data_IF_396913340707
#
_entry.id   IF_396913340707
#
_cell.length_a   1.000
_cell.length_b   1.000
_cell.length_c   1.000
_cell.angle_alpha   90.00
_cell.angle_beta   90.00
_cell.angle_gamma   90.00
#
_symmetry.space_group_name_H-M   'P 1'
#
loop_
_entity.id
_entity.type
_entity.pdbx_description
1 polymer ?
#
# COMPACT_ATOMS: atom_id res chain seq x y z
N UNK A 1 -24.63 3.32 1.41
CA UNK A 1 -25.57 2.11 1.04
C UNK A 1 -24.92 1.24 -0.27
N UNK A 2 -24.47 1.01 -1.03
CA UNK A 2 -24.28 0.45 -1.99
C UNK A 2 -23.65 -0.66 -1.47
N UNK A 3 -21.83 -0.36 -0.85
CA UNK A 3 -21.00 -1.22 -0.11
C UNK A 3 -21.77 -2.14 1.19
N UNK A 4 -22.70 -1.84 1.63
CA UNK A 4 -23.09 -2.33 2.51
C UNK A 4 -24.14 -3.34 2.77
N UNK A 5 -24.69 -3.31 1.01
CA UNK A 5 -25.90 -4.09 1.04
C UNK A 5 -24.65 -4.92 -0.61
N UNK A 6 -25.50 -4.92 -2.05
CA UNK A 6 -24.81 -5.57 -3.09
C UNK A 6 -23.33 -5.32 -2.93
N UNK A 7 -22.72 -3.98 -2.40
CA UNK A 7 -20.96 -4.53 -2.63
C UNK A 7 -20.68 -5.92 -1.75
N UNK A 8 -21.29 -5.53 -0.74
CA UNK A 8 -20.13 -7.03 -0.05
C UNK A 8 -20.67 -8.52 -0.48
N UNK A 9 -21.93 -8.74 -1.40
CA UNK A 9 -22.00 -10.12 -1.70
C UNK A 9 -21.20 -9.75 -2.88
N UNK A 10 -21.14 -9.17 -3.25
CA UNK A 10 -20.53 -9.36 -5.03
C UNK A 10 -18.96 -9.06 -4.58
N UNK A 11 -18.11 -8.22 -3.54
CA UNK A 11 -17.09 -8.43 -2.70
C UNK A 11 -16.74 -9.92 -2.07
N UNK A 12 -17.80 -10.79 -1.56
CA UNK A 12 -17.36 -12.03 -1.34
C UNK A 12 -17.61 -12.97 -2.27
N UNK A 13 -18.36 -12.60 -3.96
CA UNK A 13 -18.15 -13.67 -4.98
C UNK A 13 -17.10 -13.60 -5.66
N UNK A 14 -16.64 -12.32 -5.88
CA UNK A 14 -15.05 -12.64 -6.26
C UNK A 14 -13.93 -12.35 -5.62
N UNK A 15 -13.91 -12.25 -4.06
CA UNK A 15 -12.79 -13.25 -3.27
C UNK A 15 -12.84 -14.70 -3.63
N UNK A 16 -13.81 -15.93 -3.63
CA UNK A 16 -14.34 -16.67 -3.81
C UNK A 16 -14.15 -17.69 -5.11
N UNK A 17 -14.88 -17.21 -6.45
CA UNK A 17 -14.62 -17.51 -7.58
C UNK A 17 -14.04 -16.12 -8.66
N UNK A 18 -13.61 -15.13 -7.95
CA UNK A 18 -13.14 -13.89 -8.83
C UNK A 18 -11.29 -13.70 -9.07
N UNK A 19 -10.86 -15.01 -9.17
CA UNK A 19 -9.23 -15.00 -9.87
C UNK A 19 -9.18 -15.01 -10.74
N UNK A 20 -8.45 -13.69 -11.53
CA UNK A 20 -8.49 -13.95 -13.00
C UNK A 20 -7.54 -14.55 -13.40
N UNK A 21 -7.69 -15.22 -15.00
CA UNK A 21 -6.87 -15.81 -15.68
C UNK A 21 -6.31 -15.42 -16.55
N UNK A 22 -5.68 -15.86 -17.53
CA UNK A 22 -4.80 -14.99 -19.02
C UNK A 22 -5.26 -15.85 -19.85
N UNK A 23 -5.75 -15.30 -20.68
CA UNK A 23 -5.63 -16.16 -22.51
C UNK A 23 -4.47 -15.01 -22.85
N UNK A 24 -3.42 -16.12 -23.42
CA UNK A 24 -2.10 -15.54 -23.94
C UNK A 24 -2.20 -15.47 -25.28
N UNK A 25 -3.06 -15.99 -25.58
CA UNK A 25 -2.66 -16.29 -27.90
C UNK A 25 -4.68 -15.92 -27.96
N UNK A 26 -4.96 -15.30 -29.16
CA UNK A 26 -6.20 -15.62 -29.49
C UNK A 26 -6.32 -17.18 -30.38
N UNK A 27 -7.43 -17.08 -31.20
CA UNK A 27 -7.89 -18.27 -31.75
C UNK A 27 -6.94 -18.73 -33.41
N UNK A 28 -6.56 -17.35 -33.44
CA UNK A 28 -5.64 -17.93 -34.71
C UNK A 28 -4.03 -17.85 -33.90
N UNK A 29 -3.89 -17.86 -32.95
CA UNK A 29 -2.30 -17.71 -32.32
C UNK A 29 -1.16 -16.26 -32.45
N UNK A 30 -2.14 -15.35 -32.32
CA UNK A 30 -1.71 -13.83 -32.05
C UNK A 30 -1.23 -13.86 -30.76
N UNK A 31 -0.51 -13.32 -30.23
CA UNK A 31 -0.12 -12.96 -28.73
C UNK A 31 -1.03 -11.76 -28.18
N UNK A 32 -2.23 -12.01 -27.38
CA UNK A 32 -3.04 -11.08 -27.08
C UNK A 32 -2.97 -10.85 -25.20
N UNK A 33 -2.18 -11.83 -24.70
CA UNK A 33 -2.18 -11.18 -23.17
C UNK A 33 -3.26 -10.56 -22.67
N UNK A 34 -4.22 -11.31 -22.57
CA UNK A 34 -5.60 -10.62 -22.20
C UNK A 34 -6.01 -11.47 -20.64
N UNK A 35 -6.22 -10.68 -19.52
CA UNK A 35 -6.71 -11.02 -18.58
C UNK A 35 -8.41 -11.23 -18.41
N UNK A 36 -8.63 -12.34 -17.67
CA UNK A 36 -10.01 -12.22 -18.21
C UNK A 36 -10.55 -12.54 -16.39
N UNK A 37 -11.70 -11.36 -16.25
CA UNK A 37 -12.48 -11.38 -15.19
C UNK A 37 -13.68 -11.44 -14.85
N UNK A 38 -14.12 -11.97 -13.84
CA UNK A 38 -15.71 -11.99 -13.65
C UNK A 38 -15.87 -10.46 -13.85
N UNK A 39 -17.08 -10.42 -14.77
CA UNK A 39 -17.57 -8.99 -14.54
C UNK A 39 -17.99 -8.13 -12.94
N UNK A 40 -18.51 -8.78 -12.49
CA UNK A 40 -18.62 -8.28 -10.73
C UNK A 40 -17.51 -7.97 -10.34
N UNK A 41 -15.87 -8.13 -10.54
CA UNK A 41 -15.09 -7.40 -10.45
C UNK A 41 -15.10 -5.84 -10.56
N UNK A 42 -14.97 -5.81 -12.41
CA UNK A 42 -15.08 -4.39 -12.64
C UNK A 42 -16.34 -3.51 -12.24
N UNK A 43 -17.35 -4.32 -11.53
CA UNK A 43 -18.51 -3.37 -10.92
C UNK A 43 -18.11 -2.47 -9.49
N UNK A 44 -17.23 -3.35 -9.06
CA UNK A 44 -16.71 -2.53 -7.77
C UNK A 44 -15.81 -1.71 -7.95
N UNK A 45 -14.97 -2.34 -9.16
CA UNK A 45 -13.34 -1.29 -9.61
C UNK A 45 -13.64 -0.24 -9.69
N UNK A 46 -14.82 0.12 -10.88
CA UNK A 46 -15.34 1.34 -11.62
C UNK A 46 -15.69 1.99 -10.31
N UNK A 47 -16.56 1.68 -9.53
CA UNK A 47 -17.26 2.44 -8.51
C UNK A 47 -16.17 3.32 -7.60
N UNK A 48 -15.02 2.67 -7.64
CA UNK A 48 -13.91 3.62 -6.92
C UNK A 48 -13.38 4.80 -7.54
N UNK A 49 -12.97 4.24 -8.87
CA UNK A 49 -12.56 4.88 -9.84
C UNK A 49 -13.52 6.53 -10.07
N UNK A 50 -14.95 5.96 -10.15
CA UNK A 50 -15.38 6.89 -10.27
C UNK A 50 -16.13 8.20 -8.89
N UNK A 51 -16.03 7.46 -8.11
CA UNK A 51 -16.07 8.51 -6.75
C UNK A 51 -14.92 9.26 -6.64
N UNK A 52 -13.67 8.77 -7.23
CA UNK A 52 -12.16 9.89 -7.28
C UNK A 52 -11.23 9.29 -6.26
N UNK A 53 -11.00 8.05 -6.30
CA UNK A 53 -9.67 7.07 -5.73
C UNK A 53 -8.78 7.71 -6.86
N UNK A 54 -8.89 8.56 -7.70
CA UNK A 54 -8.04 8.74 -8.25
C UNK A 54 -7.80 10.03 -9.04
N UNK A 55 -8.89 10.70 -9.54
CA UNK A 55 -8.83 12.24 -10.16
C UNK A 55 -9.18 13.16 -9.24
N UNK A 56 -9.52 13.16 -7.88
CA UNK A 56 -9.75 14.09 -6.88
C UNK A 56 -8.33 14.27 -6.23
N UNK A 57 -7.70 13.69 -6.42
CA UNK A 57 -6.32 13.49 -5.60
C UNK A 57 -5.64 15.03 -6.68
N UNK A 58 -5.47 14.71 -7.71
CA UNK A 58 -4.96 16.15 -8.33
C UNK A 58 -6.05 16.84 -8.99
N UNK A 59 -7.28 17.10 -9.11
CA UNK A 59 -8.26 18.24 -9.11
C UNK A 59 -8.07 18.91 -7.81
N UNK A 60 -8.35 18.33 -7.01
CA UNK A 60 -8.58 19.00 -5.81
C UNK A 60 -7.20 19.40 -4.86
N UNK A 61 -5.98 19.01 -5.71
CA UNK A 61 -5.21 18.98 -4.78
C UNK A 61 -4.23 18.95 -3.35
N UNK A 62 -5.49 17.54 -3.17
CA UNK A 62 -5.27 16.91 -1.65
C UNK A 62 -5.62 15.52 -1.77
N UNK A 63 -5.03 14.88 -0.90
CA UNK A 63 -5.12 13.43 -1.29
C UNK A 63 -6.11 13.10 -0.19
N UNK A 64 -6.67 13.84 1.06
CA UNK A 64 -7.02 13.44 1.91
C UNK A 64 -8.60 12.34 1.27
N UNK A 65 -9.11 13.15 0.27
CA UNK A 65 -10.34 12.32 -0.53
C UNK A 65 -10.47 10.85 -0.86
N UNK A 66 -9.12 10.56 -1.17
CA UNK A 66 -8.58 9.61 -1.78
C UNK A 66 -8.63 8.62 -0.81
N UNK A 67 -7.66 8.97 0.29
CA UNK A 67 -7.20 8.18 1.24
C UNK A 67 -8.79 7.76 2.27
N UNK A 68 -9.69 8.63 2.10
CA UNK A 68 -11.19 8.58 2.82
C UNK A 68 -12.16 7.58 2.03
N UNK A 69 -11.77 7.35 0.81
CA UNK A 69 -12.68 6.36 -0.01
C UNK A 69 -11.74 5.12 0.12
N UNK A 70 -10.69 5.36 0.37
CA UNK A 70 -9.64 3.42 0.75
C UNK A 70 -10.04 2.99 1.62
N UNK A 71 -9.87 4.01 2.98
CA UNK A 71 -10.79 3.87 4.16
C UNK A 71 -11.98 2.60 3.95
N UNK A 72 -13.12 3.60 3.40
CA UNK A 72 -14.98 3.11 3.14
C UNK A 72 -14.24 1.97 2.31
N UNK A 73 -13.58 1.97 1.41
CA UNK A 73 -13.76 0.64 0.02
C UNK A 73 -13.17 -0.53 1.02
N UNK A 74 -12.26 -0.24 1.36
CA UNK A 74 -11.44 -1.36 2.28
C UNK A 74 -12.31 -2.78 3.33
N UNK A 75 -12.88 -1.35 3.95
CA UNK A 75 -13.92 -1.70 5.20
C UNK A 75 -15.04 -2.83 4.59
N UNK A 76 -15.04 -3.41 3.06
CA UNK A 76 -15.89 -4.15 2.26
C UNK A 76 -14.63 -4.87 1.44
N UNK A 77 -13.82 -4.34 0.90
CA UNK A 77 -13.05 -5.45 0.12
C UNK A 77 -11.62 -4.49 -0.40
N UNK A 78 -10.88 -4.96 0.70
CA UNK A 78 -9.24 -4.47 0.78
C UNK A 78 -8.73 -4.76 -0.02
N UNK A 79 -8.83 -5.65 -1.13
CA UNK A 79 -8.69 -6.39 -2.57
C UNK A 79 -8.27 -5.00 -3.65
N UNK A 80 -9.31 -4.31 -4.18
CA UNK A 80 -9.82 -3.32 -4.92
C UNK A 80 -8.95 -2.25 -4.68
N UNK A 81 -8.60 -1.73 -3.67
CA UNK A 81 -7.76 -0.98 -3.04
C UNK A 81 -6.25 -0.59 -3.48
N UNK A 82 -5.76 -2.20 -4.01
CA UNK A 82 -4.42 -2.31 -4.64
C UNK A 82 -4.67 -1.37 -6.03
N UNK A 83 -5.40 -1.56 -7.00
CA UNK A 83 -5.63 -0.80 -7.97
C UNK A 83 -5.42 0.55 -8.36
N UNK A 84 -6.10 0.87 -7.04
CA UNK A 84 -6.92 2.51 -6.75
C UNK A 84 -5.35 2.64 -6.63
N UNK A 85 -4.19 2.33 -5.71
CA UNK A 85 -2.90 3.03 -4.97
C UNK A 85 -1.93 2.75 -6.42
N UNK A 86 -1.91 1.73 -6.68
CA UNK A 86 -1.27 1.77 -8.14
C UNK A 86 -1.18 2.44 -9.87
N UNK A 87 -2.84 3.17 -9.26
CA UNK A 87 -3.07 3.99 -10.57
C UNK A 87 -2.41 5.25 -9.64
N UNK A 88 -2.61 5.77 -8.58
CA UNK A 88 -2.46 6.82 -7.60
C UNK A 88 -1.28 7.16 -7.85
N UNK A 89 0.11 6.15 -7.59
CA UNK A 89 1.12 6.18 -7.74
C UNK A 89 2.12 6.07 -9.46
N UNK A 90 0.72 5.94 -10.33
CA UNK A 90 1.31 6.38 -11.28
C UNK A 90 0.59 7.66 -11.63
N UNK A 91 0.04 8.24 -11.62
CA UNK A 91 -0.67 9.57 -11.64
C UNK A 91 -0.04 10.64 -10.92
N UNK A 92 0.24 10.38 -9.78
CA UNK A 92 0.93 11.69 -9.10
C UNK A 92 2.37 11.93 -9.78
N UNK A 93 3.33 10.61 -10.02
CA UNK A 93 4.74 11.34 -10.74
C UNK A 93 4.59 11.42 -11.77
N UNK A 94 3.89 11.25 -12.62
CA UNK A 94 3.47 11.90 -14.20
C UNK A 94 2.54 12.84 -13.86
N UNK A 95 2.00 13.46 -12.55
CA UNK A 95 1.78 14.90 -12.89
C UNK A 95 2.51 15.94 -12.07
N UNK A 96 3.92 15.57 -11.56
CA UNK A 96 4.72 16.06 -10.48
C UNK A 96 6.12 16.25 -11.77
N UNK A 97 6.00 15.19 -12.50
CA UNK A 97 7.93 15.12 -13.07
C UNK A 97 7.71 14.66 -14.64
N UNK A 98 6.58 14.55 -14.82
CA UNK A 98 6.24 14.00 -16.39
C UNK A 98 6.96 15.30 -17.08
N UNK A 99 7.01 15.34 -18.50
CA UNK A 99 6.94 16.34 -19.39
C UNK A 99 5.50 16.82 -19.48
N UNK A 100 5.52 18.24 -20.33
CA UNK A 100 3.98 19.10 -20.21
C UNK A 100 3.50 17.79 -21.37
N UNK A 101 3.94 17.44 -22.71
CA UNK A 101 4.01 16.51 -23.61
C UNK A 101 3.08 15.05 -22.89
N UNK A 102 4.22 14.02 -22.09
CA UNK A 102 3.42 13.23 -21.49
C UNK A 102 2.40 13.18 -20.52
N UNK A 103 2.25 14.77 -19.90
CA UNK A 103 0.61 15.39 -19.15
C UNK A 103 0.05 15.29 -19.90
N UNK A 104 0.04 15.97 -21.33
CA UNK A 104 -1.47 15.94 -22.05
C UNK A 104 -1.39 14.86 -22.60
N UNK A 105 -0.85 13.75 -22.78
CA UNK A 105 -1.12 12.65 -23.38
C UNK A 105 -1.66 11.79 -22.52
N UNK A 106 -1.08 11.25 -21.37
CA UNK A 106 -1.68 10.40 -20.94
C UNK A 106 -2.42 10.70 -19.57
N UNK A 107 -2.51 11.79 -18.37
CA UNK A 107 -2.75 12.33 -17.34
C UNK A 107 -4.47 12.45 -17.45
N UNK A 108 -4.95 13.00 -18.91
CA UNK A 108 -6.59 13.03 -18.57
C UNK A 108 -7.26 11.77 -18.91
N UNK A 109 -6.09 10.84 -19.74
CA UNK A 109 -7.07 9.23 -19.41
C UNK A 109 -6.90 8.36 -18.39
N UNK A 110 -6.02 8.87 -17.10
CA UNK A 110 -6.12 8.17 -15.55
C UNK A 110 -6.78 8.80 -14.66
N UNK A 111 -7.55 10.36 -15.12
CA UNK A 111 -8.45 10.91 -14.67
C UNK A 111 -9.93 11.52 -14.91
N UNK A 112 -10.30 10.27 -16.38
CA UNK A 112 -11.31 10.24 -16.14
C UNK A 112 -12.57 9.88 -15.40
N UNK A 113 -13.72 10.34 -15.58
CA UNK A 113 -14.92 10.02 -14.25
C UNK A 113 -15.78 8.61 -14.75
N UNK A 114 -15.42 8.18 -15.69
CA UNK A 114 -16.05 7.08 -16.74
C UNK A 114 -15.58 5.59 -16.31
N UNK A 115 -15.73 4.57 -16.97
CA UNK A 115 -15.67 3.68 -17.03
C UNK A 115 -14.61 3.29 -18.13
N UNK A 116 -14.30 4.58 -19.09
CA UNK A 116 -12.95 4.27 -20.02
C UNK A 116 -11.65 5.04 -19.37
N UNK A 117 -11.91 4.94 -17.81
CA UNK A 117 -10.74 5.79 -17.17
C UNK A 117 -9.52 4.81 -17.36
N UNK A 118 -8.14 4.92 -17.42
CA UNK A 118 -7.10 4.35 -17.50
C UNK A 118 -6.73 3.81 -16.10
N UNK A 119 -5.86 2.57 -16.01
CA UNK A 119 -5.60 2.03 -14.93
C UNK A 119 -3.98 2.17 -15.05
N UNK A 120 -3.42 2.07 -13.77
CA UNK A 120 -2.02 2.40 -13.33
C UNK A 120 -1.37 1.27 -12.92
N UNK A 121 -0.62 1.38 -13.39
CA UNK A 121 0.51 0.39 -12.18
C UNK A 121 1.95 0.61 -11.62
N UNK A 122 2.52 -0.12 -10.36
CA UNK A 122 3.77 0.45 -10.28
C UNK A 122 4.43 -1.36 -10.14
N UNK A 123 5.46 -0.95 -11.02
CA UNK A 123 6.73 -2.28 -10.91
C UNK A 123 7.98 -2.34 -10.98
N UNK A 124 8.44 -2.09 -9.55
CA UNK A 124 9.54 -2.25 -9.07
C UNK A 124 10.24 -3.50 -8.69
N UNK A 125 9.75 -4.43 -8.33
CA UNK A 125 10.40 -5.92 -7.94
C UNK A 125 10.41 -6.60 -8.82
N UNK A 126 11.80 -7.03 -8.77
CA UNK A 126 12.40 -8.13 -9.71
C UNK A 126 12.61 -9.34 -9.14
N UNK A 127 12.86 -10.44 -10.00
CA UNK A 127 13.24 -12.06 -9.44
C UNK A 127 13.68 -11.87 -8.23
N UNK A 128 15.14 -11.09 -8.13
CA UNK A 128 15.98 -11.21 -7.45
C UNK A 128 15.49 -10.49 -5.72
N UNK A 129 14.32 -9.59 -5.89
CA UNK A 129 13.91 -8.93 -4.63
C UNK A 129 13.09 -7.97 -4.72
N UNK A 130 12.32 -7.37 -3.78
CA UNK A 130 12.00 -5.97 -3.94
C UNK A 130 12.70 -5.32 -2.40
N UNK A 131 13.13 -5.46 -1.65
CA UNK A 131 13.67 -4.73 -0.31
C UNK A 131 14.97 -4.11 -0.42
N UNK A 132 16.03 -4.90 -1.56
CA UNK A 132 16.99 -4.18 -2.38
C UNK A 132 16.92 -4.03 -3.51
N UNK A 133 16.00 -2.61 -3.84
CA UNK A 133 16.18 -2.48 -5.39
C UNK A 133 17.45 -2.40 -5.93
N UNK A 134 18.15 -1.68 -5.32
CA UNK A 134 19.51 -1.50 -5.96
C UNK A 134 20.58 -2.94 -6.29
N UNK A 135 19.94 -3.83 -5.57
CA UNK A 135 20.65 -4.87 -6.35
C UNK A 135 19.97 -5.84 -7.50
N UNK A 136 18.94 -5.73 -6.66
CA UNK A 136 17.89 -7.09 -7.39
C UNK A 136 17.41 -6.13 -8.51
N UNK A 137 17.42 -4.71 -9.22
CA UNK A 137 16.94 -4.21 -10.44
C UNK A 137 18.18 -4.89 -11.26
N UNK A 138 17.52 -5.81 -12.06
CA UNK A 138 18.28 -5.51 -13.50
C UNK A 138 18.29 -5.42 -15.19
N UNK A 139 16.48 -4.71 -15.03
CA UNK A 139 16.06 -4.05 -16.08
C UNK A 139 16.84 -2.93 -16.59
N UNK A 140 17.25 -2.83 -18.12
CA UNK A 140 17.76 -1.81 -18.11
C UNK A 140 17.47 -0.78 -19.70
N UNK A 141 17.31 0.40 -19.61
CA UNK A 141 16.95 1.19 -19.99
C UNK A 141 17.74 1.75 -21.31
N UNK A 142 17.76 1.74 -22.20
CA UNK A 142 18.61 2.50 -23.46
C UNK A 142 17.73 3.83 -24.02
N UNK A 143 18.55 4.86 -24.58
CA UNK A 143 18.13 6.07 -25.05
C UNK A 143 17.16 5.29 -26.54
N UNK A 144 16.62 5.89 -26.93
CA UNK A 144 15.67 5.43 -28.16
C UNK A 144 14.86 6.70 -28.75
N UNK A 145 15.43 7.67 -29.52
CA UNK A 145 14.93 8.94 -29.92
C UNK A 145 14.42 9.40 -28.65
N UNK A 146 13.42 9.83 -28.54
CA UNK A 146 12.33 10.09 -27.93
C UNK A 146 11.49 9.83 -26.64
N UNK A 147 12.17 8.20 -27.07
CA UNK A 147 11.68 7.75 -25.82
C UNK A 147 12.57 6.92 -24.61
N UNK A 148 12.85 5.72 -24.55
CA UNK A 148 13.54 4.59 -23.73
C UNK A 148 13.09 2.97 -24.16
N UNK A 149 13.60 2.15 -24.76
CA UNK A 149 13.74 1.21 -24.98
C UNK A 149 14.44 0.16 -23.71
N UNK A 150 13.28 -0.28 -23.19
CA UNK A 150 13.22 -1.32 -21.58
C UNK A 150 13.05 -2.65 -21.96
N UNK A 151 14.54 -3.23 -21.42
CA UNK A 151 14.81 -4.39 -21.55
C UNK A 151 14.89 -5.02 -19.80
N UNK A 152 14.27 -6.47 -19.67
CA UNK A 152 14.28 -6.53 -18.39
C UNK A 152 12.77 -7.24 -18.10
N UNK A 153 13.02 -7.95 -16.49
CA UNK A 153 11.53 -8.86 -16.37
C UNK A 153 11.12 -8.14 -14.83
N UNK A 154 10.18 -7.97 -14.58
CA UNK A 154 8.90 -7.30 -13.46
C UNK A 154 8.83 -8.74 -12.46
N UNK A 155 8.60 -8.62 -11.68
CA UNK A 155 8.04 -10.25 -10.71
C UNK A 155 6.98 -10.11 -10.22
N UNK A 156 6.70 -8.70 -9.53
CA UNK A 156 5.06 -9.05 -8.62
C UNK A 156 4.13 -7.17 -9.24
N UNK A 157 3.92 -7.96 -10.53
CA UNK A 157 3.40 -6.65 -11.48
C UNK A 157 1.86 -6.82 -10.97
N UNK A 158 1.61 -6.01 -9.69
CA UNK A 158 0.07 -5.91 -9.65
C UNK A 158 -0.66 -4.68 -10.22
N UNK A 159 -1.99 -5.55 -10.62
CA UNK A 159 -2.77 -4.96 -11.63
C UNK A 159 -1.84 -4.98 -12.91
N UNK A 160 -1.72 -6.44 -13.58
CA UNK A 160 -1.09 -6.43 -14.21
C UNK A 160 -1.81 -6.04 -16.01
N UNK A 161 -2.94 -5.60 -15.32
CA UNK A 161 -3.95 -5.77 -16.79
C UNK A 161 -3.69 -3.86 -17.19
N UNK A 162 -3.04 -3.33 -16.62
CA UNK A 162 -3.32 -1.50 -16.43
C UNK A 162 -2.63 -1.21 -17.85
N UNK A 163 -3.07 0.14 -18.15
CA UNK A 163 -3.27 0.88 -19.56
C UNK A 163 -1.98 1.39 -19.74
N UNK A 164 -1.21 1.51 -18.16
CA UNK A 164 -0.17 2.51 -17.83
C UNK A 164 0.51 2.05 -16.75
N UNK A 165 2.10 1.94 -16.91
CA UNK A 165 3.11 1.27 -15.31
C UNK A 165 4.01 2.40 -15.21
N UNK A 166 4.29 2.76 -13.76
CA UNK A 166 5.62 3.26 -13.70
C UNK A 166 6.52 2.27 -13.55
N UNK A 167 7.73 2.36 -14.10
CA UNK A 167 8.48 0.97 -13.78
C UNK A 167 9.90 1.32 -13.61
N UNK A 168 10.69 0.76 -12.39
CA UNK A 168 12.03 1.01 -11.72
C UNK A 168 12.87 0.26 -13.20
N UNK A 169 13.81 0.97 -13.54
CA UNK A 169 14.66 0.32 -14.27
C UNK A 169 16.39 1.20 -14.31
N UNK A 170 17.01 0.39 -14.82
CA UNK A 170 18.88 1.27 -14.45
C UNK A 170 19.23 2.08 -16.13
N UNK A 171 19.48 3.03 -16.50
CA UNK A 171 19.80 3.44 -17.22
C UNK A 171 21.18 2.92 -17.94
N UNK A 172 21.19 2.83 -19.21
CA UNK A 172 22.42 2.01 -19.72
C UNK A 172 23.93 2.71 -19.27
N UNK A 173 25.04 2.23 -18.52
CA UNK A 173 26.46 2.94 -18.09
C UNK A 173 26.03 3.49 -16.74
N UNK A 174 24.41 3.70 -16.45
CA UNK A 174 24.18 4.26 -14.59
C UNK A 174 24.97 3.33 -14.00
N UNK A 175 25.26 3.92 -12.39
CA UNK A 175 26.20 3.51 -11.30
C UNK A 175 25.31 2.22 -10.85
N UNK A 176 25.80 1.21 -10.53
CA UNK A 176 25.46 0.02 -9.20
C UNK A 176 24.73 0.55 -8.25
N UNK A 177 23.61 0.04 -7.74
CA UNK A 177 22.85 0.50 -6.46
C UNK A 177 22.16 1.60 -6.81
N UNK A 178 21.01 1.94 -5.69
CA UNK A 178 19.96 2.82 -5.64
C UNK A 178 20.16 3.83 -6.68
N UNK A 179 21.59 4.37 -6.66
CA UNK A 179 21.62 5.93 -6.80
C UNK A 179 21.56 5.36 -8.65
N UNK A 180 21.59 4.82 -9.01
CA UNK A 180 21.32 4.18 -10.91
C UNK A 180 20.37 3.81 -11.12
N UNK A 181 19.02 4.02 -10.41
CA UNK A 181 17.88 3.46 -10.85
C UNK A 181 17.21 4.89 -11.30
N UNK A 182 16.67 4.54 -12.17
CA UNK A 182 15.43 5.60 -12.73
C UNK A 182 14.05 4.76 -13.09
N UNK A 183 12.84 6.20 -12.91
CA UNK A 183 11.62 5.90 -13.03
C UNK A 183 11.19 6.39 -14.48
N UNK A 184 10.13 5.61 -14.81
CA UNK A 184 10.09 4.97 -16.49
C UNK A 184 8.16 5.27 -16.44
N UNK A 185 7.75 5.57 -17.37
CA UNK A 185 6.34 5.04 -17.53
C UNK A 185 6.24 4.60 -18.95
N UNK A 186 5.73 3.75 -18.96
CA UNK A 186 5.65 2.33 -19.33
C UNK A 186 4.05 2.35 -19.87
N UNK A 187 3.41 2.70 -21.34
CA UNK A 187 2.42 2.31 -21.72
C UNK A 187 1.97 0.49 -21.94
N UNK A 188 0.98 -0.05 -21.30
CA UNK A 188 0.56 -1.43 -21.90
C UNK A 188 0.92 -1.68 -23.86
N UNK A 189 0.41 -0.81 -24.01
CA UNK A 189 0.16 -0.85 -26.01
C UNK A 189 1.31 0.41 -26.32
N UNK A 190 1.64 -0.06 -27.44
CA UNK A 190 2.53 0.81 -28.58
C UNK A 190 1.20 1.96 -29.55
N UNK A 191 1.48 2.92 -29.60
CA UNK A 191 0.74 3.85 -30.73
C UNK A 191 -0.11 3.07 -31.65
N UNK A 192 0.73 1.87 -32.47
CA UNK A 192 0.14 1.00 -33.12
C UNK A 192 -1.06 0.30 -32.82
N UNK A 193 -0.92 -0.20 -31.72
CA UNK A 193 -1.68 -1.16 -30.50
C UNK A 193 -1.21 -2.37 -30.83
N UNK A 194 -0.30 -2.51 -31.31
CA UNK A 194 0.83 -3.68 -30.73
C UNK A 194 1.31 -3.60 -28.94
N UNK A 195 1.17 -4.76 -28.36
CA UNK A 195 1.90 -5.29 -27.16
C UNK A 195 3.42 -4.77 -26.60
N UNK A 196 3.27 -3.53 -25.78
CA UNK A 196 4.44 -3.37 -25.19
C UNK A 196 5.08 -3.90 -24.03
N UNK A 197 4.25 -4.49 -23.61
CA UNK A 197 4.60 -5.56 -22.27
C UNK A 197 4.19 -6.48 -22.46
N UNK A 198 5.00 -7.40 -22.28
CA UNK A 198 4.24 -9.18 -21.92
C UNK A 198 4.20 -10.14 -20.96
N UNK A 199 2.71 -10.22 -20.75
CA UNK A 199 2.77 -11.21 -19.51
C UNK A 199 3.25 -12.50 -19.83
N UNK A 200 3.64 -13.13 -18.89
CA UNK A 200 4.33 -15.00 -18.79
C UNK A 200 3.32 -15.57 -18.26
N UNK A 201 2.96 -15.09 -17.22
CA UNK A 201 1.95 -15.94 -16.41
C UNK A 201 1.21 -14.54 -15.11
N UNK A 202 -0.01 -15.27 -13.77
CA UNK A 202 -0.03 -14.50 -12.95
C UNK A 202 0.59 -15.56 -11.89
N UNK A 203 0.18 -14.86 -10.77
CA UNK A 203 0.70 -15.38 -9.07
C UNK A 203 -0.52 -15.76 -8.91
N UNK A 204 -0.67 -17.03 -8.30
CA UNK A 204 -1.55 -17.67 -7.24
C UNK A 204 -1.22 -17.07 -6.04
N UNK A 205 -1.93 -16.65 -5.35
CA UNK A 205 -1.83 -15.51 -4.28
C UNK A 205 -2.87 -16.14 -2.59
N UNK A 206 -2.60 -15.42 -1.86
CA UNK A 206 -3.01 -16.14 -0.11
C UNK A 206 -4.61 -14.85 -0.73
N UNK A 207 -3.80 -13.87 -0.70
CA UNK A 207 -4.78 -13.15 -0.86
C UNK A 207 -5.23 -11.76 -1.77
N UNK A 208 -5.96 -11.12 -1.89
CA UNK A 208 -5.94 -10.07 -2.79
C UNK A 208 -5.92 -10.58 -4.29
N UNK A 209 -7.25 -11.94 -4.29
CA UNK A 209 -7.15 -13.19 -4.84
C UNK A 209 -7.68 -12.57 -6.73
N UNK A 210 -8.53 -11.65 -6.63
CA UNK A 210 -9.23 -10.82 -7.22
C UNK A 210 -8.29 -9.88 -8.47
N UNK A 211 -6.69 -9.50 -7.93
CA UNK A 211 -5.88 -8.49 -8.18
C UNK A 211 -5.17 -9.56 -9.17
N UNK A 212 -5.10 -9.16 -10.55
CA UNK A 212 -4.25 -9.92 -11.29
C UNK A 212 -2.75 -9.23 -10.87
N UNK A 213 -2.00 -10.20 -10.14
CA UNK A 213 -0.36 -9.45 -9.64
C UNK A 213 0.37 -10.63 -11.20
N UNK A 214 1.27 -10.04 -12.05
CA UNK A 214 2.02 -10.73 -13.02
C UNK A 214 3.25 -10.82 -12.60
N UNK A 215 3.84 -11.59 -13.81
CA UNK A 215 5.36 -11.20 -13.95
C UNK A 215 5.44 -11.10 -15.27
N UNK A 216 5.88 -9.68 -15.70
CA UNK A 216 6.21 -9.04 -16.94
C UNK A 216 7.53 -8.99 -17.14
N UNK A 217 7.34 -9.21 -18.78
CA UNK A 217 8.64 -8.79 -19.32
C UNK A 217 8.57 -8.03 -20.48
N UNK A 218 9.92 -7.41 -20.28
CA UNK A 218 9.85 -6.19 -20.90
C UNK A 218 11.19 -6.21 -22.40
N UNK A 219 10.47 -6.10 -23.55
CA UNK A 219 11.26 -6.65 -24.80
C UNK A 219 11.92 -5.39 -25.60
N UNK A 220 12.42 -4.70 -25.50
CA UNK A 220 12.92 -3.56 -26.47
C UNK A 220 11.21 -2.43 -26.30
N UNK A 221 11.04 -2.37 -24.65
CA UNK A 221 9.15 -1.64 -24.07
C UNK A 221 9.57 -0.31 -24.03
N UNK A 222 8.92 0.08 -25.25
CA UNK A 222 8.70 1.65 -25.37
C UNK A 222 8.45 2.38 -23.75
N UNK A 223 9.15 3.42 -23.01
CA UNK A 223 8.88 3.86 -21.92
C UNK A 223 9.22 5.21 -22.01
N UNK A 224 9.60 6.16 -20.80
CA UNK A 224 9.29 7.17 -20.99
C UNK A 224 9.66 8.28 -19.65
N UNK A 225 10.99 8.27 -19.63
CA UNK A 225 11.75 8.83 -18.52
C UNK A 225 11.03 10.03 -17.75
N UNK A 226 10.36 9.99 -16.51
CA UNK A 226 9.95 10.69 -15.28
C UNK A 226 11.25 11.29 -14.52
N UNK A 227 10.95 12.68 -14.36
CA UNK A 227 11.90 13.77 -13.85
C UNK A 227 13.15 13.28 -14.43
N UNK A 228 14.67 13.86 -14.01
CA UNK A 228 15.88 12.90 -14.05
C UNK A 228 16.52 11.74 -14.03
N UNK A 229 17.40 10.77 -14.85
CA UNK A 229 17.57 9.92 -14.06
C UNK A 229 18.50 9.68 -12.48
N UNK A 230 19.54 10.60 -12.33
CA UNK A 230 20.01 11.00 -11.30
C UNK A 230 19.05 11.02 -9.87
N UNK A 231 18.21 11.79 -10.09
CA UNK A 231 17.01 11.67 -9.33
C UNK A 231 15.96 10.96 -8.87
N UNK A 232 16.17 9.37 -9.77
CA UNK A 232 15.01 8.30 -9.74
C UNK A 232 14.73 7.84 -8.79
N UNK A 233 15.83 7.50 -7.89
CA UNK A 233 15.68 6.57 -6.45
C UNK A 233 14.49 7.69 -5.28
N UNK A 234 14.90 9.07 -5.21
CA UNK A 234 13.57 9.84 -4.82
C UNK A 234 12.50 9.62 -5.66
N UNK A 235 11.96 9.91 -6.61
CA UNK A 235 10.55 9.17 -7.21
C UNK A 235 9.82 7.88 -6.89
N UNK A 236 10.64 7.17 -6.65
CA UNK A 236 10.63 5.76 -6.29
C UNK A 236 10.47 5.59 -5.32
N UNK A 237 10.89 5.99 -4.25
CA UNK A 237 10.76 6.29 -2.91
C UNK A 237 9.22 6.87 -2.55
N UNK A 238 9.23 8.00 -3.44
CA UNK A 238 7.51 8.88 -3.39
C UNK A 238 6.26 7.82 -3.63
N UNK A 239 6.74 7.05 -4.61
CA UNK A 239 5.79 6.26 -5.17
C UNK A 239 5.32 5.01 -4.37
N UNK A 240 6.40 4.66 -3.67
CA UNK A 240 6.06 3.55 -2.23
C UNK A 240 5.98 4.19 -0.86
N UNK A 241 6.04 5.94 -0.71
CA UNK A 241 5.55 5.85 0.35
C UNK A 241 3.57 6.52 0.24
N UNK A 242 3.32 6.53 -0.74
CA UNK A 242 2.13 6.53 -1.41
C UNK A 242 1.57 4.82 -1.27
N UNK A 243 1.35 4.43 -1.57
CA UNK A 243 1.33 2.82 -0.97
C UNK A 243 1.45 2.64 0.17
N UNK A 244 2.78 2.84 1.02
CA UNK A 244 2.84 2.83 2.37
C UNK A 244 1.56 3.37 3.48
N UNK A 245 1.27 4.58 2.56
CA UNK A 245 0.24 5.74 3.55
C UNK A 245 -1.41 4.29 3.24
N UNK A 246 -1.51 4.32 1.64
CA UNK A 246 -2.67 3.08 1.40
C UNK A 246 -3.13 2.09 2.65
N UNK A 247 -1.48 1.27 2.25
CA UNK A 247 -1.52 0.57 3.38
C UNK A 247 -1.60 0.00 4.91
N UNK A 248 -1.57 1.39 5.24
CA UNK A 248 -1.80 1.67 6.99
C UNK A 248 -3.35 2.04 7.10
N UNK A 249 -4.17 2.67 5.84
CA UNK A 249 -5.39 2.86 5.88
C UNK A 249 -6.19 2.29 5.81
N UNK A 250 -6.06 0.67 5.00
CA UNK A 250 -6.61 -0.34 4.05
C UNK A 250 -6.38 -1.49 6.01
N UNK A 251 -5.22 -1.30 6.57
CA UNK A 251 -5.15 -2.31 7.72
C UNK A 251 -6.15 -2.08 8.26
N UNK A 252 -6.23 -0.54 8.94
CA UNK A 252 -7.12 -0.02 10.14
C UNK A 252 -8.53 -0.58 9.44
N UNK A 253 -8.87 -0.23 8.48
CA UNK A 253 -10.60 -0.71 7.77
C UNK A 253 -10.52 -1.91 8.04
N UNK A 254 -9.49 -3.21 7.49
CA UNK A 254 -9.96 -4.11 7.55
C UNK A 254 -9.78 -4.55 9.25
N UNK A 255 -8.90 -4.19 9.73
CA UNK A 255 -9.11 -4.39 11.42
C UNK A 255 -10.32 -3.94 12.01
N UNK A 256 -10.92 -3.22 12.09
CA UNK A 256 -12.48 -2.61 12.05
C UNK A 256 -13.57 -3.77 11.55
N UNK A 257 -13.27 -3.54 10.53
CA UNK A 257 -14.35 -5.07 9.76
C UNK A 257 -14.30 -6.10 10.41
N UNK A 258 -13.38 -6.76 10.89
CA UNK A 258 -12.98 -8.13 11.76
C UNK A 258 -13.79 -8.01 12.58
N UNK A 259 -13.14 -6.53 13.50
CA UNK A 259 -13.99 -6.45 14.96
C UNK A 259 -15.21 -6.37 14.74
N UNK A 260 -15.99 -5.93 13.82
CA UNK A 260 -17.59 -5.62 13.63
C UNK A 260 -17.96 -7.09 13.46
N UNK A 261 -17.89 -7.82 12.69
CA UNK A 261 -17.98 -9.15 12.30
C UNK A 261 -18.09 -10.23 13.96
N UNK A 262 -17.11 -9.67 14.35
CA UNK A 262 -16.96 -10.65 15.67
C UNK A 262 -17.73 -10.07 16.69
N UNK A 263 -18.25 -9.07 16.74
CA UNK A 263 -19.04 -8.41 17.85
C UNK A 263 -20.42 -8.44 17.66
N UNK A 264 -20.69 -8.43 16.27
CA UNK A 264 -22.22 -8.93 16.03
C UNK A 264 -22.12 -10.97 15.50
N UNK A 265 -21.22 -11.55 15.37
CA UNK A 265 -21.18 -12.65 15.84
C UNK A 265 -21.66 -13.21 17.36
N UNK A 266 -20.47 -12.22 18.37
CA UNK A 266 -20.70 -12.73 20.11
C UNK A 266 -21.76 -12.04 20.64
N UNK A 267 -22.57 -10.73 19.85
CA UNK A 267 -24.22 -10.18 20.22
C UNK A 267 -25.06 -11.51 19.87
N UNK A 268 -25.16 -12.54 19.14
CA UNK A 268 -25.92 -13.39 18.69
C UNK A 268 -25.82 -14.75 19.59
N UNK A 269 -24.66 -15.55 19.21
CA UNK A 269 -23.84 -16.10 20.11
C UNK A 269 -24.32 -16.59 21.31
N UNK A 270 -24.83 -17.45 21.80
CA UNK A 270 -25.12 -18.23 22.74
C UNK A 270 -24.17 -19.30 23.62
N UNK A 271 -23.35 -19.51 24.50
CA UNK A 271 -22.52 -20.34 24.75
C UNK A 271 -22.77 -20.40 26.75
N UNK A 272 -22.44 -21.44 27.62
CA UNK A 272 -22.50 -21.27 28.68
C UNK A 272 -23.97 -20.63 29.59
N UNK A 273 -25.03 -21.06 28.88
CA UNK A 273 -26.29 -20.15 29.29
C UNK A 273 -26.43 -18.97 28.93
N UNK A 274 -25.10 -18.30 28.16
CA UNK A 274 -25.82 -16.67 27.44
C UNK A 274 -25.04 -16.19 26.98
N UNK A 275 -25.01 -15.02 26.00
CA UNK A 275 -24.58 -14.52 25.11
C UNK A 275 -23.03 -14.19 25.26
N UNK A 276 -22.07 -14.55 24.42
CA UNK A 276 -20.71 -15.04 24.66
C UNK A 276 -20.29 -13.72 24.58
N UNK A 277 -20.92 -12.32 24.09
CA UNK A 277 -20.32 -10.77 24.34
C UNK A 277 -20.32 -10.80 26.06
N UNK A 278 -21.16 -11.00 26.57
CA UNK A 278 -21.40 -10.68 28.15
C UNK A 278 -20.31 -11.52 29.41
N UNK A 279 -19.33 -12.28 28.61
CA UNK A 279 -18.50 -13.18 29.31
C UNK A 279 -17.13 -11.49 29.97
N UNK A 280 -16.96 -12.48 30.74
CA UNK A 280 -15.64 -10.83 31.15
C UNK A 280 -14.63 -11.13 30.22
N UNK A 281 -14.14 -11.76 29.86
CA UNK A 281 -12.66 -12.00 29.37
C UNK A 281 -12.62 -11.98 27.85
N UNK A 282 -14.09 -11.88 27.35
CA UNK A 282 -14.11 -11.27 26.00
C UNK A 282 -14.81 -9.82 26.02
N UNK A 283 -15.03 -9.38 26.88
CA UNK A 283 -15.35 -8.00 27.10
C UNK A 283 -14.13 -7.64 26.91
N UNK A 284 -13.33 -7.72 28.02
CA UNK A 284 -11.93 -6.98 28.49
C UNK A 284 -11.50 -7.14 26.72
N UNK A 285 -10.98 -7.97 26.59
CA UNK A 285 -10.48 -8.41 24.81
C UNK A 285 -11.51 -7.16 24.16
N UNK A 286 -12.59 -6.93 24.05
CA UNK A 286 -12.83 -6.27 22.67
C UNK A 286 -12.70 -4.68 23.34
N UNK A 287 -12.74 -4.78 24.63
CA UNK A 287 -12.14 -2.81 25.08
C UNK A 287 -11.18 -2.44 24.74
N UNK A 288 -10.12 -3.83 25.26
CA UNK A 288 -8.46 -3.26 24.90
C UNK A 288 -8.43 -3.52 23.31
N UNK A 289 -9.04 -4.43 22.30
CA UNK A 289 -8.98 -4.28 21.04
C UNK A 289 -9.45 -2.84 20.08
N UNK A 290 -10.80 -2.33 20.79
CA UNK A 290 -11.05 -1.01 20.52
C UNK A 290 -10.36 0.34 20.60
N UNK A 291 -9.99 0.13 21.95
CA UNK A 291 -8.50 1.29 22.02
C UNK A 291 -7.82 1.36 21.27
N UNK A 292 -7.07 -0.01 20.99
CA UNK A 292 -5.66 -0.12 20.05
C UNK A 292 -6.36 0.31 18.81
N UNK A 293 -7.50 -0.31 18.23
CA UNK A 293 -8.00 0.32 17.21
C UNK A 293 -7.96 1.60 16.64
N UNK A 294 -8.28 2.61 17.39
CA UNK A 294 -8.30 4.42 17.62
C UNK A 294 -7.19 4.75 17.80
N UNK A 295 -6.12 4.15 18.59
CA UNK A 295 -4.86 4.32 18.37
C UNK A 295 -4.32 4.26 17.37
N UNK A 296 -4.65 3.12 16.37
CA UNK A 296 -3.95 2.35 15.12
C UNK A 296 -4.39 3.32 14.07
N UNK A 297 -6.09 3.88 14.24
CA UNK A 297 -7.14 4.61 13.41
C UNK A 297 -6.12 6.35 13.68
N UNK A 298 -5.80 6.68 14.72
CA UNK A 298 -5.19 8.17 14.53
C UNK A 298 -3.77 7.79 14.23
N UNK A 299 -3.08 7.24 13.99
CA UNK A 299 -1.35 6.91 13.65
C UNK A 299 -1.59 6.70 11.91
N UNK A 300 -2.52 5.86 11.39
CA UNK A 300 -2.90 6.18 10.26
C UNK A 300 -3.27 7.64 9.71
N UNK A 301 -4.33 7.96 9.95
CA UNK A 301 -4.84 9.36 9.38
C UNK A 301 -3.74 10.38 9.83
N UNK A 302 -2.78 10.75 10.87
CA UNK A 302 -1.63 11.36 11.01
C UNK A 302 -0.64 11.28 9.75
N UNK A 303 -0.32 9.85 9.50
CA UNK A 303 0.51 9.81 8.43
C UNK A 303 -0.37 9.96 6.67
N UNK A 304 -1.36 10.22 6.51
CA UNK A 304 -2.44 10.75 5.58
C UNK A 304 -2.09 12.58 5.85
N UNK A 305 -2.21 12.91 6.92
CA UNK A 305 -2.21 14.30 6.89
C UNK A 305 -0.81 14.54 6.24
N UNK A 306 -0.02 14.26 7.36
CA UNK A 306 1.31 14.71 6.85
C UNK A 306 2.12 14.30 5.57
N UNK A 307 1.57 13.50 4.94
CA UNK A 307 1.65 13.14 3.63
C UNK A 307 0.54 14.24 2.54
N UNK A 308 -0.23 14.40 2.90
CA UNK A 308 -1.25 15.61 2.04
C UNK A 308 -0.46 17.22 2.41
N UNK A 309 0.51 17.22 3.28
CA UNK A 309 0.79 18.45 3.24
C UNK A 309 2.05 18.37 2.58
N UNK A 310 3.01 17.42 2.35
CA UNK A 310 4.11 17.26 1.54
C UNK A 310 4.57 16.62 0.05
N UNK A 311 3.50 16.13 -0.25
CA UNK A 311 3.21 15.23 -1.47
C UNK A 311 3.71 15.73 -2.53
N UNK A 312 3.60 16.99 -2.72
CA UNK A 312 4.41 17.71 -3.43
C UNK A 312 4.97 18.46 -3.67
N UNK A 313 6.19 18.25 -2.41
CA UNK A 313 7.76 18.65 -2.27
C UNK A 313 8.56 17.66 -3.63
N UNK A 314 9.69 18.39 -3.70
CA UNK A 314 10.59 17.83 -4.57
C UNK A 314 12.33 17.77 -3.87
N UNK A 315 12.95 16.86 -4.10
CA UNK A 315 14.14 17.10 -3.24
C UNK A 315 15.19 18.51 -3.65
N UNK A 316 15.68 19.15 -2.71
CA UNK A 316 15.73 18.81 -1.22
C UNK A 316 14.44 18.66 -0.15
N UNK A 317 14.01 17.92 0.48
CA UNK A 317 13.26 17.56 1.57
C UNK A 317 13.21 18.48 2.63
N UNK A 318 12.50 19.13 3.13
CA UNK A 318 12.08 19.74 4.18
C UNK A 318 12.31 18.28 5.77
N UNK A 319 11.80 19.31 7.32
CA UNK A 319 12.20 18.70 8.10
C UNK A 319 10.50 17.87 8.24
N UNK A 320 9.67 18.39 7.62
CA UNK A 320 8.48 17.82 7.12
C UNK A 320 7.89 16.58 7.10
N UNK A 321 8.81 17.13 5.71
CA UNK A 321 8.88 15.73 4.81
C UNK A 321 9.51 14.68 5.83
N UNK A 322 10.43 14.71 6.38
CA UNK A 322 11.77 13.95 7.38
C UNK A 322 10.40 13.43 8.36
N UNK A 323 9.95 14.00 9.15
CA UNK A 323 8.88 13.74 9.65
C UNK A 323 7.62 12.70 9.59
N UNK A 324 6.88 12.97 8.48
CA UNK A 324 6.20 12.38 7.58
C UNK A 324 6.97 10.99 7.52
N UNK A 325 8.35 10.47 6.87
CA UNK A 325 8.65 9.42 6.18
C UNK A 325 8.56 8.45 7.92
N UNK A 326 9.31 9.53 8.71
CA UNK A 326 9.14 8.21 10.14
C UNK A 326 7.89 7.76 10.62
N UNK A 327 6.51 8.52 10.59
CA UNK A 327 5.47 8.28 10.95
C UNK A 327 4.69 7.59 9.88
N UNK A 328 5.40 7.60 8.70
CA UNK A 328 4.61 6.37 7.59
C UNK A 328 5.27 4.78 7.85
N UNK A 329 6.52 5.21 8.16
CA UNK A 329 7.21 3.66 8.64
C UNK A 329 6.35 3.13 9.81
N UNK A 330 6.06 3.69 11.00
CA UNK A 330 5.59 3.77 12.09
C UNK A 330 3.98 3.29 12.01
N UNK A 331 3.69 3.78 11.04
CA UNK A 331 1.90 3.85 10.73
C UNK A 331 1.98 2.62 9.82
N UNK A 332 3.01 2.00 8.90
CA UNK A 332 2.75 1.11 8.19
C UNK A 332 3.18 -0.34 8.75
N UNK A 333 4.01 -0.32 9.52
CA UNK A 333 4.54 -1.22 10.78
C UNK A 333 2.96 -1.70 11.41
N UNK A 334 3.10 -1.06 12.42
CA UNK A 334 1.98 -1.01 13.60
C UNK A 334 0.56 -1.80 12.97
N UNK A 335 0.62 -0.74 12.06
CA UNK A 335 -1.20 -0.90 11.88
C UNK A 335 -1.59 -2.26 10.72
N UNK A 336 -0.28 -2.63 10.47
CA UNK A 336 -0.38 -3.92 9.29
C UNK A 336 -0.35 -5.18 10.48
N UNK A 337 0.74 -5.41 11.61
CA UNK A 337 0.57 -6.49 12.47
C UNK A 337 -0.94 -6.19 13.44
N UNK A 338 -1.31 -5.29 13.92
CA UNK A 338 -2.62 -5.01 14.52
C UNK A 338 -3.89 -5.16 13.58
N UNK A 339 -3.33 -5.34 12.52
CA UNK A 339 -4.67 -5.98 11.56
C UNK A 339 -4.37 -7.63 11.56
N UNK A 340 -3.63 -8.24 10.98
CA UNK A 340 -3.07 -9.53 11.44
C UNK A 340 -3.26 -10.12 12.61
N UNK A 341 -3.07 -9.20 13.62
CA UNK A 341 -3.56 -10.29 15.42
C UNK A 341 -5.21 -9.82 15.54
N UNK A 342 -5.60 -8.79 14.94
CA UNK A 342 -6.86 -8.97 15.31
C UNK A 342 -7.68 -9.58 14.15
N UNK A 343 -7.63 -9.39 13.54
CA UNK A 343 -8.49 -10.86 12.39
C UNK A 343 -8.18 -11.96 12.75
N UNK A 344 -7.00 -12.74 13.33
CA UNK A 344 -6.69 -13.74 13.90
C UNK A 344 -8.12 -14.06 14.61
N UNK A 345 -7.57 -12.95 15.77
CA UNK A 345 -8.65 -13.26 16.93
C UNK A 345 -10.04 -13.17 16.89
N UNK A 346 -10.40 -12.72 15.53
CA UNK A 346 -12.08 -12.12 15.00
C UNK A 346 -12.63 -13.88 14.85
N UNK A 347 -11.10 -14.49 14.07
CA UNK A 347 -11.33 -16.16 13.71
C UNK A 347 -11.68 -16.76 15.02
N UNK A 348 -10.82 -16.43 15.84
CA UNK A 348 -10.96 -17.48 17.24
C UNK A 348 -12.26 -17.13 18.01
N UNK A 349 -12.75 -15.76 17.91
CA UNK A 349 -14.23 -15.66 18.33
C UNK A 349 -15.78 -16.27 17.76
N UNK A 350 -15.32 -16.76 16.12
CA UNK A 350 -16.03 -17.32 15.61
C UNK A 350 -16.26 -19.34 15.84
N UNK A 351 -14.74 -19.38 16.61
CA UNK A 351 -14.42 -20.54 16.95
C UNK A 351 -14.41 -21.14 15.84
N UNK A 352 -15.23 -22.95 15.49
CA UNK A 352 -14.90 -23.93 13.89
C UNK A 352 -15.27 -22.95 12.87
N UNK A 353 -16.43 -21.99 13.55
CA UNK A 353 -16.86 -21.59 12.02
C UNK A 353 -16.16 -20.46 11.61
N UNK A 354 -15.32 -19.91 12.50
CA UNK A 354 -14.27 -18.88 11.63
C UNK A 354 -13.02 -19.64 11.01
N UNK A 355 -13.16 -20.83 10.54
CA UNK A 355 -12.11 -21.59 9.78
C UNK A 355 -12.70 -21.54 8.23
N UNK A 356 -14.26 -21.62 8.38
CA UNK A 356 -14.68 -21.42 6.90
C UNK A 356 -15.35 -20.54 5.78
N UNK A 357 -14.69 -20.95 5.03
CA UNK A 357 -14.98 -20.08 3.52
C UNK A 357 -16.60 -18.96 3.46
N UNK A 358 -17.65 -20.18 3.87
CA UNK A 358 -18.70 -19.37 3.91
C UNK A 358 -19.25 -18.31 4.81
N UNK A 359 -18.70 -18.23 6.26
CA UNK A 359 -19.07 -17.20 6.96
C UNK A 359 -17.91 -16.27 6.80
N UNK A 360 -17.00 -15.78 5.76
CA UNK A 360 -15.98 -14.75 5.27
C UNK A 360 -15.41 -14.37 6.50
N UNK A 361 -14.78 -14.51 7.41
CA UNK A 361 -14.01 -14.25 8.75
C UNK A 361 -12.48 -14.72 8.25
N UNK A 362 -12.35 -15.38 7.55
CA UNK A 362 -11.25 -16.47 7.58
C UNK A 362 -10.16 -15.56 6.55
N UNK A 363 -11.07 -15.06 5.40
CA UNK A 363 -10.33 -13.71 4.56
C UNK A 363 -10.13 -12.84 4.96
N UNK A 364 -10.45 -12.10 6.31
CA UNK A 364 -9.67 -11.15 6.83
C UNK A 364 -8.46 -11.48 7.13
N UNK A 365 -8.23 -12.62 7.54
CA UNK A 365 -6.77 -12.77 8.37
C UNK A 365 -5.89 -12.97 6.55
N UNK A 366 -6.64 -13.62 6.16
CA UNK A 366 -5.60 -13.59 4.59
C UNK A 366 -5.42 -12.47 3.93
N UNK A 367 -6.10 -11.44 3.50
CA UNK A 367 -6.09 -9.75 3.15
C UNK A 367 -4.72 -9.18 4.44
N UNK A 368 -4.99 -10.12 6.14
CA UNK A 368 -4.23 -8.92 6.59
C UNK A 368 -2.72 -9.21 6.77
N UNK A 369 -2.39 -10.49 6.04
CA UNK A 369 -1.25 -11.36 5.96
C UNK A 369 -0.30 -10.34 5.03
N UNK A 370 -1.10 -9.86 3.90
CA UNK A 370 -0.60 -9.33 2.91
C UNK A 370 0.20 -7.85 2.83
N UNK A 371 -1.02 -7.29 3.72
CA UNK A 371 -0.87 -5.96 4.28
C UNK A 371 0.37 -6.01 4.98
N UNK A 372 1.27 -7.08 6.05
CA UNK A 372 1.62 -6.74 6.88
C UNK A 372 3.55 -7.10 5.60
N UNK A 373 3.33 -7.56 4.33
CA UNK A 373 4.30 -7.80 3.78
C UNK A 373 4.90 -7.31 2.62
N UNK A 374 3.65 -6.61 1.98
CA UNK A 374 3.94 -6.19 0.44
C UNK A 374 4.13 -4.23 1.24
N UNK A 375 5.01 -3.76 0.05
CA UNK A 375 5.38 -2.24 0.71
C UNK A 375 6.72 -2.07 1.54
N UNK A 376 7.28 -3.34 1.55
CA UNK A 376 8.15 -3.75 2.96
C UNK A 376 7.81 -4.31 4.06
N UNK A 377 8.01 -4.97 4.25
CA UNK A 377 7.47 -5.96 5.40
C UNK A 377 8.03 -5.10 6.46
N UNK A 378 7.54 -5.77 7.68
CA UNK A 378 7.56 -5.52 9.04
C UNK A 378 9.40 -5.17 9.48
N UNK A 379 10.12 -6.19 8.88
CA UNK A 379 11.70 -5.71 8.95
C UNK A 379 12.10 -4.45 8.47
N UNK A 380 11.79 -4.50 6.92
CA UNK A 380 11.83 -3.22 5.95
C UNK A 380 11.49 -1.97 6.62
N UNK A 381 10.31 -2.00 7.46
CA UNK A 381 9.71 -0.88 7.56
C UNK A 381 10.87 -0.35 9.36
N UNK A 382 11.35 -1.32 10.09
CA UNK A 382 11.81 -1.00 11.56
C UNK A 382 13.11 -0.58 10.84
N UNK A 383 13.91 -1.05 9.51
CA UNK A 383 15.18 -0.76 9.42
C UNK A 383 15.22 0.91 8.81
N UNK A 384 14.20 1.01 7.95
CA UNK A 384 14.02 2.25 6.96
C UNK A 384 14.02 3.40 7.98
N UNK A 385 12.90 3.08 9.18
CA UNK A 385 12.55 4.01 9.99
C UNK A 385 13.67 3.97 11.10
N UNK A 386 14.39 2.97 11.33
CA UNK A 386 15.85 3.81 12.29
C UNK A 386 16.74 4.16 11.05
N UNK A 387 16.96 3.86 9.98
CA UNK A 387 18.02 4.85 8.89
C UNK A 387 17.38 6.12 8.71
N UNK A 388 16.41 6.51 9.16
CA UNK A 388 15.27 8.15 9.12
C UNK A 388 15.86 8.79 10.30
N UNK A 389 15.52 8.30 11.42
CA UNK A 389 16.02 8.58 12.66
C UNK A 389 17.71 8.88 12.83
N UNK A 390 18.35 8.11 12.21
CA UNK A 390 19.69 8.27 12.39
C UNK A 390 20.26 8.97 11.47
N UNK A 391 19.94 9.30 10.40
CA UNK A 391 20.15 10.44 9.48
C UNK A 391 19.64 11.24 9.00
N UNK A 392 18.48 11.34 9.63
CA UNK A 392 17.43 12.60 9.57
C UNK A 392 17.17 13.33 11.07
N UNK A 393 17.76 12.51 12.13
CA UNK A 393 17.60 12.89 13.33
C UNK A 393 15.79 13.26 13.28
N UNK A 394 14.82 12.24 12.59
CA UNK A 394 13.54 12.53 12.74
C UNK A 394 12.69 12.21 14.00
N UNK A 395 13.30 11.82 15.00
CA UNK A 395 13.04 11.07 16.23
C UNK A 395 13.02 12.64 17.19
N UNK A 396 13.18 13.70 16.91
CA UNK A 396 13.62 14.90 17.43
C UNK A 396 12.54 15.57 16.88
N UNK A 397 12.00 15.69 15.60
CA UNK A 397 10.90 16.24 14.81
C UNK A 397 9.68 15.66 15.44
N UNK A 398 9.50 14.12 15.47
CA UNK A 398 8.38 13.38 16.62
C UNK A 398 7.95 13.71 17.61
N UNK A 399 8.79 13.63 18.54
CA UNK A 399 8.89 14.43 19.89
C UNK A 399 8.26 16.10 19.92
N UNK A 400 9.24 16.85 19.36
CA UNK A 400 8.22 18.08 19.20
C UNK A 400 6.79 18.17 19.07
N UNK A 401 6.13 17.20 17.98
CA UNK A 401 5.17 17.00 16.87
C UNK A 401 4.27 16.36 18.58
N UNK A 402 4.74 15.46 19.18
CA UNK A 402 4.18 14.83 20.20
C UNK A 402 3.78 15.37 21.44
N UNK A 403 4.61 16.51 21.69
CA UNK A 403 5.40 16.72 23.24
C UNK A 403 3.81 18.02 23.91
N UNK A 404 2.91 18.21 22.74
CA UNK A 404 1.41 18.90 23.55
C UNK A 404 0.66 17.77 23.69
N UNK A 405 0.54 17.18 23.37
CA UNK A 405 -0.03 15.59 24.06
C UNK A 405 0.48 14.99 24.49
N UNK A 406 1.46 14.29 24.30
CA UNK A 406 1.87 13.16 25.16
C UNK A 406 2.32 13.44 26.84
N UNK A 407 2.13 12.74 27.45
CA UNK A 407 2.46 12.49 29.17
C UNK A 407 3.90 13.27 29.02
N UNK A 408 4.67 14.08 29.58
CA UNK A 408 5.84 14.61 29.71
C UNK A 408 6.75 13.22 30.59
N UNK A 409 6.46 12.76 31.05
CA UNK A 409 7.07 11.40 31.79
C UNK A 409 6.81 10.33 30.50
N UNK A 410 5.85 9.68 29.54
CA UNK A 410 6.51 8.32 28.52
C UNK A 410 7.29 9.13 27.81
N UNK A 411 6.97 10.56 27.45
CA UNK A 411 7.74 11.38 26.45
C UNK A 411 8.94 10.88 26.78
N UNK A 412 9.52 11.55 27.80
CA UNK A 412 10.99 11.33 28.54
C UNK A 412 11.59 9.86 28.58
N UNK A 413 10.63 9.05 28.85
CA UNK A 413 10.91 7.62 28.41
C UNK A 413 11.19 6.90 27.61
N UNK A 414 10.27 7.06 26.76
CA UNK A 414 10.77 7.29 24.98
C UNK A 414 11.98 7.56 24.56
N UNK A 415 12.43 8.95 25.15
CA UNK A 415 13.35 9.69 24.32
C UNK A 415 14.97 8.48 24.67
N UNK A 416 14.38 8.69 26.35
CA UNK A 416 15.82 8.07 27.10
C UNK A 416 16.35 6.42 26.29
N UNK A 417 15.08 6.01 25.78
CA UNK A 417 15.19 4.42 25.59
C UNK A 417 15.68 4.58 23.93
N UNK A 418 15.50 5.46 23.12
CA UNK A 418 15.90 5.83 21.72
C UNK A 418 17.40 6.30 22.14
N UNK A 419 17.80 7.55 22.68
CA UNK A 419 19.03 7.74 22.76
C UNK A 419 19.82 6.52 23.54
N UNK A 420 19.82 5.83 24.29
CA UNK A 420 20.35 4.65 24.73
C UNK A 420 20.69 4.09 23.81
N UNK A 421 19.71 3.49 23.20
CA UNK A 421 19.87 2.34 21.40
C UNK A 421 21.00 3.13 20.72
N UNK A 422 20.89 4.45 20.24
CA UNK A 422 21.78 5.21 19.28
C UNK A 422 23.09 4.95 19.55
N UNK A 423 23.77 4.46 20.62
CA UNK A 423 25.06 4.55 21.15
C UNK A 423 25.26 3.05 21.33
N UNK A 424 24.60 2.43 20.89
CA UNK A 424 24.68 0.94 20.57
C UNK A 424 26.05 0.68 19.37
N UNK A 425 26.82 -0.39 20.01
CA UNK A 425 27.63 -0.64 18.18
C UNK A 425 26.26 -1.24 16.81
N UNK A 426 26.74 -1.08 15.90
CA UNK A 426 26.10 -1.38 14.69
C UNK A 426 25.01 -2.56 14.80
N UNK A 427 25.81 -3.58 15.21
CA UNK A 427 25.10 -4.78 14.93
C UNK A 427 23.98 -5.27 16.15
N UNK A 428 24.04 -4.60 17.07
CA UNK A 428 23.86 -4.62 18.78
C UNK A 428 22.38 -4.06 18.22
N UNK A 429 22.60 -2.17 17.44
CA UNK A 429 21.38 -1.76 17.42
C UNK A 429 20.21 -2.47 16.23
N UNK A 430 20.96 -3.08 15.33
CA UNK A 430 20.24 -3.83 14.42
C UNK A 430 19.28 -5.19 15.18
N UNK A 431 19.73 -5.55 15.84
CA UNK A 431 19.45 -6.68 16.72
C UNK A 431 18.62 -6.60 17.60
N UNK A 432 18.41 -5.27 17.97
CA UNK A 432 17.52 -4.66 19.30
C UNK A 432 16.50 -3.71 18.42
N UNK A 433 16.47 -3.44 17.54
CA UNK A 433 15.22 -2.00 17.04
C UNK A 433 14.21 -2.95 16.43
N UNK A 434 13.91 -3.89 16.76
CA UNK A 434 12.38 -4.22 16.81
C UNK A 434 11.66 -3.92 18.07
N UNK A 435 12.17 -4.02 19.04
CA UNK A 435 11.32 -4.00 20.49
C UNK A 435 11.20 -2.13 20.51
N UNK A 436 12.32 -1.87 19.74
CA UNK A 436 12.45 -0.31 20.53
C UNK A 436 11.54 0.42 19.25
N UNK A 437 11.09 -0.03 17.87
CA UNK A 437 10.45 0.69 16.67
C UNK A 437 9.26 -0.06 17.46
N UNK A 438 8.79 -0.93 17.78
CA UNK A 438 7.69 -1.49 18.35
C UNK A 438 6.71 0.10 19.46
N UNK A 439 8.09 -0.40 20.23
CA UNK A 439 7.23 0.97 21.73
C UNK A 439 6.89 2.07 20.97
N UNK A 440 7.63 2.60 19.98
CA UNK A 440 7.71 4.20 19.48
C UNK A 440 6.53 3.80 19.23
N UNK A 441 6.47 3.02 18.08
CA UNK A 441 5.27 2.96 17.30
C UNK A 441 3.72 3.26 17.85
N UNK A 442 3.84 2.23 19.15
CA UNK A 442 2.63 2.12 20.19
C UNK A 442 2.55 3.23 21.11
N UNK A 443 3.67 4.09 21.52
CA UNK A 443 3.88 5.11 22.30
C UNK A 443 2.97 6.67 20.95
N UNK A 444 3.56 6.27 19.53
CA UNK A 444 3.15 7.53 18.24
C UNK A 444 1.89 7.14 18.84
N UNK A 445 1.02 6.14 18.39
CA UNK A 445 -0.29 5.48 18.03
C UNK A 445 -1.23 6.05 19.57
N UNK A 446 -0.80 5.57 20.75
CA UNK A 446 -1.34 5.94 21.82
C UNK A 446 -1.73 7.91 22.25
N UNK A 447 -0.54 8.35 21.89
CA UNK A 447 -0.44 9.78 21.91
C UNK A 447 -1.29 10.40 20.96
N UNK A 448 -1.17 10.40 19.80
CA UNK A 448 -2.31 10.55 18.46
C UNK A 448 -3.37 10.42 18.70
N UNK A 449 -4.04 9.33 19.34
CA UNK A 449 -5.03 8.97 19.87
C UNK A 449 -5.65 10.05 20.90
N UNK A 450 -5.00 10.79 21.54
CA UNK A 450 -5.37 11.92 22.27
C UNK A 450 -6.32 13.00 21.79
N UNK A 451 -5.78 13.11 20.37
CA UNK A 451 -6.31 14.09 18.95
C UNK A 451 -7.82 13.99 19.45
N UNK A 452 -8.78 12.43 19.48
CA UNK A 452 -9.98 12.28 19.38
C UNK A 452 -10.45 11.88 20.25
N UNK A 453 -11.24 12.84 21.03
CA UNK A 453 -11.81 12.22 22.70
C UNK A 453 -12.68 10.80 22.38
N UNK A 454 -12.93 9.93 23.48
CA UNK A 454 -14.02 8.67 23.54
C UNK A 454 -15.19 9.13 23.15
#
# INVERSE_FOLDING_TARGET
MWWSSEGVAISNAVDRAGTPWVRMFDRFGARVDEILYIPEYFTMLRRGYRAGTVWRSLEEKSLLPTYELMYTISFYDPGVCCPYTVSLGTAVPLAKYGSPELQAKFLPQLLKKDDTVWQGATWMTEIGGGSDLGEAVKTVARPAGNSWSLNGDKYFCSNANADLAVAAARPEGAPSGLRGLALYLVPRRRPDGSLNCFLRRLKDKIATRSVPTGEIELRESEGYLLGSADAGIYLILEVLNLSRIANSVVSVALAQRAMADAFAYAEQRTAFGKRILVHPLLQQQFETRFQALRACFALAWESVELLNEVWMQRPPYSDRYHLFRLVAHLAKYWTAEFAVDTAKWAMEIHGGLGTLAEFGIERWLREAMILAIWEGTSHRQILDGMEVIERKQAHKLLFEHLAKLAPARELHEIESALAQHLKLPASEKEGRADALFRRLAIFTADTLARKYPA
#
